data_IF_247527722313
#
_entry.id   IF_247527722313
#
_cell.length_a   1.000
_cell.length_b   1.000
_cell.length_c   1.000
_cell.angle_alpha   90.00
_cell.angle_beta   90.00
_cell.angle_gamma   90.00
#
_symmetry.space_group_name_H-M   'P 1'
#
loop_
_entity.id
_entity.type
_entity.pdbx_description
1 polymer ?
#
# COMPACT_ATOMS: atom_id res chain seq x y z
N UNK A 1 28.28 -19.94 -35.45
CA UNK A 1 28.25 -18.93 -34.78
C UNK A 1 26.90 -17.95 -34.34
N UNK A 2 26.03 -18.50 -33.24
CA UNK A 2 24.63 -18.35 -33.23
C UNK A 2 24.49 -17.06 -31.92
N UNK A 3 24.31 -15.76 -32.69
CA UNK A 3 24.19 -14.84 -31.46
C UNK A 3 22.83 -14.84 -30.35
N UNK A 4 23.98 -14.94 -29.24
CA UNK A 4 22.99 -15.19 -27.78
C UNK A 4 22.18 -13.63 -27.71
N UNK A 5 20.82 -13.98 -28.44
CA UNK A 5 20.26 -12.60 -28.15
C UNK A 5 20.13 -12.36 -26.60
N UNK A 6 20.81 -11.30 -26.25
CA UNK A 6 20.93 -10.22 -25.11
C UNK A 6 19.30 -10.05 -24.59
N UNK A 7 19.22 -11.37 -23.92
CA UNK A 7 18.32 -10.90 -22.64
C UNK A 7 18.29 -9.06 -22.03
N UNK A 8 17.19 -8.85 -22.14
CA UNK A 8 17.58 -7.32 -21.57
C UNK A 8 17.41 -7.89 -19.55
N UNK A 9 18.50 -7.44 -18.70
CA UNK A 9 19.19 -7.35 -17.68
C UNK A 9 18.12 -6.75 -16.48
N UNK A 10 17.64 -7.58 -16.11
CA UNK A 10 16.36 -7.36 -14.52
C UNK A 10 17.34 -5.72 -14.71
N UNK A 11 16.08 -5.08 -14.40
CA UNK A 11 16.57 -3.50 -13.66
C UNK A 11 16.10 -3.78 -12.69
N UNK A 12 16.99 -3.23 -11.53
CA UNK A 12 17.00 -3.01 -10.19
C UNK A 12 15.59 -2.74 -9.64
N UNK A 13 14.64 -3.06 -9.68
CA UNK A 13 13.22 -2.88 -9.07
C UNK A 13 12.98 -1.86 -7.98
N UNK A 14 12.59 -0.67 -8.17
CA UNK A 14 12.49 0.30 -6.73
C UNK A 14 11.66 -0.92 -5.40
N UNK A 15 12.46 -0.34 -3.75
CA UNK A 15 11.94 -1.21 -2.91
C UNK A 15 10.16 -1.45 -3.17
N UNK A 16 9.45 -2.03 -3.19
CA UNK A 16 8.12 -2.18 -2.87
C UNK A 16 7.79 -3.90 -3.16
N UNK A 17 6.06 -3.83 -2.84
CA UNK A 17 5.69 -5.37 -3.07
C UNK A 17 5.09 -4.53 -4.64
N UNK A 18 5.16 -6.11 -5.65
CA UNK A 18 4.48 -5.99 -6.78
C UNK A 18 3.68 -7.24 -6.68
N UNK A 19 2.29 -6.37 -7.13
CA UNK A 19 1.24 -7.51 -7.41
C UNK A 19 1.03 -7.46 -9.32
N UNK A 20 1.31 -8.38 -9.71
CA UNK A 20 0.52 -8.60 -11.33
C UNK A 20 -0.40 -9.27 -11.22
N UNK A 21 -1.38 -8.45 -12.43
CA UNK A 21 -2.50 -9.58 -12.36
C UNK A 21 -2.76 -10.10 -13.97
N UNK A 22 -2.23 -11.12 -14.39
CA UNK A 22 -2.67 -11.79 -15.65
C UNK A 22 -4.15 -11.75 -16.16
N UNK A 23 -4.33 -11.90 -17.13
CA UNK A 23 -5.56 -11.93 -18.28
C UNK A 23 -5.34 -12.91 -19.49
N UNK A 24 -5.33 -13.91 -19.56
CA UNK A 24 -4.59 -14.51 -20.96
C UNK A 24 -2.90 -14.36 -20.90
N UNK A 25 -2.85 -13.93 -22.20
CA UNK A 25 -1.26 -14.07 -22.09
C UNK A 25 -0.93 -12.48 -21.86
N UNK A 26 -1.92 -11.29 -21.72
CA UNK A 26 -1.32 -9.40 -21.27
C UNK A 26 -1.68 -10.36 -19.68
N UNK A 27 -0.86 -8.92 -19.59
CA UNK A 27 -0.73 -8.45 -18.23
C UNK A 27 -1.63 -7.42 -18.02
N UNK A 28 -2.42 -7.80 -16.77
CA UNK A 28 -4.07 -6.44 -17.44
C UNK A 28 -3.72 -5.51 -16.24
N UNK A 29 -2.82 -5.80 -15.32
CA UNK A 29 -3.11 -4.67 -14.18
C UNK A 29 -1.20 -4.88 -13.37
N UNK A 30 -0.52 -3.95 -13.23
CA UNK A 30 0.31 -3.80 -12.59
C UNK A 30 0.07 -2.91 -11.40
N UNK A 31 -0.06 -3.30 -9.97
CA UNK A 31 0.14 -2.56 -8.69
C UNK A 31 0.97 -2.41 -8.15
N UNK A 32 2.12 -1.29 -7.69
CA UNK A 32 2.84 -1.27 -6.82
C UNK A 32 2.74 -0.83 -5.69
N UNK A 33 2.78 -1.62 -4.06
CA UNK A 33 2.48 -0.79 -3.10
C UNK A 33 3.62 -0.74 -2.15
N UNK A 34 3.76 0.98 -1.47
CA UNK A 34 5.29 1.32 -1.25
C UNK A 34 5.07 1.44 0.31
N UNK A 35 6.21 0.54 0.92
CA UNK A 35 6.27 0.91 2.44
C UNK A 35 5.69 2.55 2.72
N UNK A 36 5.99 3.36 1.98
CA UNK A 36 5.73 5.21 2.29
C UNK A 36 4.26 5.00 2.21
N UNK A 37 3.42 4.60 1.25
CA UNK A 37 2.19 4.27 1.06
C UNK A 37 1.46 3.63 1.97
N UNK A 38 2.12 3.00 2.41
CA UNK A 38 1.22 2.01 3.42
C UNK A 38 1.63 2.83 5.41
N UNK A 39 2.57 3.32 5.53
CA UNK A 39 2.49 4.09 6.04
C UNK A 39 1.54 5.56 6.39
N UNK A 40 1.59 6.11 5.25
CA UNK A 40 0.44 7.29 5.43
C UNK A 40 -0.56 6.56 5.60
N UNK A 41 -1.60 5.54 4.73
CA UNK A 41 -2.41 4.97 5.00
C UNK A 41 -2.67 4.79 6.50
N UNK A 42 -1.73 4.43 7.49
CA UNK A 42 -1.98 3.87 8.84
C UNK A 42 -1.99 5.43 9.76
N UNK A 43 -1.04 6.22 9.43
CA UNK A 43 -1.11 7.79 9.97
C UNK A 43 -2.68 7.83 9.85
N UNK A 44 -3.15 8.46 9.01
CA UNK A 44 -4.78 8.53 8.46
C UNK A 44 -5.81 7.87 9.38
N UNK A 45 -5.28 6.53 9.47
CA UNK A 45 -6.29 5.79 10.08
C UNK A 45 -6.10 6.05 11.69
N UNK A 46 -5.12 6.03 12.05
CA UNK A 46 -4.72 6.09 13.43
C UNK A 46 -5.14 7.63 14.24
N UNK A 47 -4.93 8.73 13.19
CA UNK A 47 -5.44 9.78 13.27
C UNK A 47 -7.03 10.06 13.38
N UNK A 48 -7.60 9.35 12.67
CA UNK A 48 -9.40 8.92 12.21
C UNK A 48 -9.88 8.23 13.75
N UNK A 49 -8.81 7.37 14.14
CA UNK A 49 -9.58 6.19 15.30
C UNK A 49 -9.28 7.17 16.74
N UNK A 50 -8.24 8.39 16.96
CA UNK A 50 -7.81 8.76 17.96
C UNK A 50 -8.62 10.30 18.06
N UNK A 51 -9.57 10.95 16.62
CA UNK A 51 -10.57 11.65 16.96
C UNK A 51 -11.58 11.02 17.21
N UNK A 52 -11.81 9.79 17.10
CA UNK A 52 -13.27 9.33 17.02
C UNK A 52 -12.79 8.85 18.62
N UNK A 53 -12.02 8.12 19.24
CA UNK A 53 -12.27 7.79 20.52
C UNK A 53 -12.43 9.33 21.42
N UNK A 54 -11.47 10.31 21.52
CA UNK A 54 -11.94 11.59 22.05
C UNK A 54 -12.82 12.30 22.17
N UNK A 55 -14.03 12.09 21.35
CA UNK A 55 -15.64 12.29 21.08
C UNK A 55 -16.13 11.34 22.01
N UNK A 56 -15.98 9.95 22.14
CA UNK A 56 -16.70 8.64 22.99
C UNK A 56 -15.97 9.26 24.24
N UNK A 57 -15.01 9.39 24.58
CA UNK A 57 -14.91 9.76 26.11
C UNK A 57 -15.03 11.37 26.53
N UNK A 58 -15.33 12.25 25.71
CA UNK A 58 -16.19 13.19 25.82
C UNK A 58 -17.81 12.91 25.95
N UNK A 59 -18.10 12.42 25.31
CA UNK A 59 -19.61 11.54 25.65
C UNK A 59 -19.75 10.69 27.05
N UNK A 60 -18.73 9.53 26.84
CA UNK A 60 -18.78 9.15 28.94
C UNK A 60 -18.72 10.02 29.72
N UNK A 61 -18.05 11.16 29.89
CA UNK A 61 -17.79 12.05 30.84
C UNK A 61 -18.89 12.44 31.32
N UNK A 62 -19.64 13.17 30.15
CA UNK A 62 -20.94 14.31 29.89
C UNK A 62 -22.44 12.71 31.02
N UNK A 63 -22.00 11.86 30.58
CA UNK A 63 -23.27 10.81 30.87
C UNK A 63 -22.84 10.84 32.25
N UNK A 64 -21.88 10.66 33.23
CA UNK A 64 -21.27 9.33 34.29
C UNK A 64 -21.72 11.37 35.79
N UNK A 65 -21.67 12.13 34.98
CA UNK A 65 -22.02 13.70 35.62
C UNK A 65 -23.57 13.66 35.77
#
# INVERSE_FOLDING_TARGET
>A
MTNRDSLPAPRPGLPGAHATLRIGDTVALEAQITTTGLLAVAAIVTASLLGSAAIVLAARRIKTR
#
